data_IF_659490180659
#
_entry.id   IF_659490180659
#
_cell.length_a   1.000
_cell.length_b   1.000
_cell.length_c   1.000
_cell.angle_alpha   90.00
_cell.angle_beta   90.00
_cell.angle_gamma   90.00
#
_symmetry.space_group_name_H-M   'P 1'
#
loop_
_entity.id
_entity.type
_entity.pdbx_description
1 polymer ?
#
# COMPACT_ATOMS: atom_id res chain seq x y z
N UNK A 1 -13.43 -10.07 12.13
CA UNK A 1 -13.00 -11.43 12.26
C UNK A 1 -11.45 -11.54 11.38
N UNK A 2 -10.45 -11.91 11.75
CA UNK A 2 -9.04 -12.04 10.65
C UNK A 2 -9.56 -13.05 9.92
N UNK A 3 -10.02 -13.16 8.51
CA UNK A 3 -9.52 -14.04 7.82
C UNK A 3 -8.03 -14.83 7.86
N UNK A 4 -8.11 -16.00 7.81
CA UNK A 4 -6.94 -16.68 8.47
C UNK A 4 -6.06 -17.88 7.23
N UNK A 5 -6.91 -17.59 6.48
CA UNK A 5 -7.12 -18.45 5.02
C UNK A 5 -6.45 -17.64 4.17
N UNK A 6 -5.93 -16.30 4.05
CA UNK A 6 -5.22 -15.95 3.17
C UNK A 6 -4.68 -14.20 4.13
N UNK A 7 -3.54 -14.20 4.24
CA UNK A 7 -3.23 -13.06 4.63
C UNK A 7 -2.63 -11.83 3.88
N UNK A 8 -3.19 -10.53 4.63
CA UNK A 8 -2.92 -9.24 3.84
C UNK A 8 -1.37 -9.54 3.25
N UNK A 9 -1.14 -8.80 2.28
CA UNK A 9 0.49 -8.70 1.98
C UNK A 9 1.14 -7.98 2.99
N UNK A 10 2.34 -8.55 3.01
CA UNK A 10 2.88 -8.26 4.02
C UNK A 10 4.08 -7.40 3.51
N UNK A 11 3.49 -6.11 3.26
CA UNK A 11 4.42 -5.05 2.79
C UNK A 11 4.97 -3.83 3.59
N UNK A 12 6.44 -3.84 3.88
CA UNK A 12 6.68 -2.77 4.93
C UNK A 12 6.46 -1.03 4.35
N UNK A 13 6.49 -0.02 4.94
CA UNK A 13 6.09 1.27 4.31
C UNK A 13 7.57 1.70 3.48
N UNK A 14 8.57 1.26 3.61
CA UNK A 14 9.64 1.32 2.90
C UNK A 14 9.98 0.39 1.61
N UNK A 15 8.88 -1.34 1.20
CA UNK A 15 8.96 -1.13 0.39
C UNK A 15 7.36 -0.35 -0.46
N UNK A 16 6.92 0.16 -0.06
CA UNK A 16 5.38 0.14 -0.48
C UNK A 16 6.06 1.89 -1.32
N UNK A 17 7.05 2.97 -0.07
CA UNK A 17 7.63 4.13 -1.17
C UNK A 17 8.55 3.28 -2.66
N UNK A 18 8.72 2.34 -2.20
CA UNK A 18 9.37 1.94 -3.43
C UNK A 18 8.79 1.85 -4.65
N UNK A 19 7.75 0.64 -4.44
CA UNK A 19 7.02 0.47 -5.20
C UNK A 19 6.00 1.66 -6.01
N UNK A 20 5.65 2.58 -5.34
CA UNK A 20 5.17 3.96 -5.69
C UNK A 20 6.04 4.97 -6.80
N UNK A 21 7.49 4.70 -6.25
CA UNK A 21 8.06 5.18 -7.00
C UNK A 21 8.54 4.70 -8.70
N UNK A 22 8.61 3.23 -8.10
CA UNK A 22 9.42 2.62 -9.07
C UNK A 22 8.31 2.45 -10.51
N UNK A 23 7.06 2.16 -9.98
CA UNK A 23 5.87 1.60 -11.24
C UNK A 23 5.27 3.20 -11.57
N UNK A 24 4.91 3.79 -10.68
CA UNK A 24 4.27 5.22 -10.81
C UNK A 24 4.96 6.56 -10.80
N UNK A 25 6.20 6.38 -10.85
CA UNK A 25 7.48 7.69 -10.82
C UNK A 25 7.24 8.58 -9.07
N UNK A 26 5.77 8.00 -8.11
CA UNK A 26 5.43 8.83 -7.38
C UNK A 26 6.18 8.60 -6.19
N UNK A 27 7.00 9.88 -5.18
CA UNK A 27 8.07 9.36 -4.11
C UNK A 27 7.45 10.31 -3.39
N UNK A 28 7.79 10.16 -1.93
CA UNK A 28 7.38 10.69 -0.86
C UNK A 28 6.68 10.02 0.55
N UNK A 29 6.40 10.01 1.21
CA UNK A 29 5.79 9.41 2.74
C UNK A 29 4.44 8.67 2.41
N UNK A 30 4.87 7.62 2.82
CA UNK A 30 3.57 6.90 3.15
C UNK A 30 3.17 6.54 4.45
N UNK A 31 1.75 6.15 4.62
CA UNK A 31 1.08 5.90 5.87
C UNK A 31 0.44 4.60 5.94
N UNK A 32 0.23 3.53 6.56
CA UNK A 32 -0.55 2.45 6.25
C UNK A 32 -2.10 2.53 6.70
N UNK A 33 -2.89 2.26 6.42
CA UNK A 33 -4.37 2.87 5.98
C UNK A 33 -4.67 0.81 6.52
N UNK A 34 -5.77 1.06 7.35
CA UNK A 34 -6.81 0.02 8.17
C UNK A 34 -7.33 -0.57 7.10
N UNK A 35 -7.30 -1.92 6.62
CA UNK A 35 -7.63 -2.62 5.52
C UNK A 35 -8.17 -4.21 5.79
N UNK A 36 -8.75 -5.04 5.04
CA UNK A 36 -9.29 -6.11 5.92
C UNK A 36 -8.51 -7.41 5.01
N UNK A 37 -7.84 -7.12 4.00
CA UNK A 37 -7.48 -7.90 3.09
C UNK A 37 -6.18 -7.63 1.90
N UNK A 38 -6.17 -6.44 1.40
CA UNK A 38 -5.10 -5.44 0.98
C UNK A 38 -4.79 -5.05 1.52
N UNK A 39 -3.76 -4.38 1.31
CA UNK A 39 -2.63 -3.44 2.51
C UNK A 39 -2.61 -2.20 1.31
N UNK A 40 -3.35 -1.49 2.16
CA UNK A 40 -3.49 0.40 1.81
C UNK A 40 -2.59 1.13 2.45
N UNK A 41 -1.94 2.21 1.53
CA UNK A 41 -1.38 3.03 2.10
C UNK A 41 -1.66 4.52 1.45
N UNK A 42 -1.62 5.53 2.94
CA UNK A 42 -1.68 7.09 1.95
C UNK A 42 -0.79 7.05 2.01
N UNK A 43 -0.05 7.64 0.60
CA UNK A 43 1.10 8.30 -0.20
C UNK A 43 0.75 9.95 -0.01
N UNK A 44 1.77 10.50 0.33
CA UNK A 44 1.73 12.16 0.21
C UNK A 44 3.40 12.42 -0.41
N UNK A 45 3.30 12.83 -1.50
CA UNK A 45 4.21 13.56 -2.35
C UNK A 45 4.89 14.67 -1.80
N UNK A 46 5.95 15.01 -2.25
CA UNK A 46 6.66 16.53 -1.90
C UNK A 46 5.56 17.63 -1.93
N UNK A 47 4.61 17.67 -3.21
CA UNK A 47 3.96 18.53 -4.08
C UNK A 47 2.65 18.65 -2.68
N UNK A 48 2.16 18.10 -2.09
CA UNK A 48 1.65 17.87 -1.00
C UNK A 48 0.20 17.00 -1.76
N UNK A 49 0.29 16.68 -3.15
CA UNK A 49 -0.45 15.46 -3.97
C UNK A 49 -1.01 14.20 -3.55
N UNK A 50 -1.78 13.61 -2.86
CA UNK A 50 -2.33 12.98 -1.71
C UNK A 50 -2.79 11.78 -3.23
N UNK A 51 -2.21 10.89 -2.31
CA UNK A 51 -2.44 9.16 -3.23
C UNK A 51 -2.87 8.37 -2.55
N UNK A 52 -3.57 7.13 -3.11
CA UNK A 52 -3.75 5.72 -2.30
C UNK A 52 -3.24 4.68 -2.95
N UNK A 53 -1.90 3.90 -2.72
CA UNK A 53 -1.28 2.80 -3.00
C UNK A 53 -1.90 1.46 -2.13
N UNK A 54 -2.92 0.54 -2.91
CA UNK A 54 -3.32 -0.35 -2.73
C UNK A 54 -2.45 -1.84 -3.20
N UNK A 55 -2.03 -2.06 -2.39
CA UNK A 55 -1.81 -4.08 -3.14
C UNK A 55 -2.40 -4.86 -2.66
N UNK A 56 -3.10 -5.51 -3.42
CA UNK A 56 -4.36 -6.04 -3.59
C UNK A 56 -3.83 -7.47 -3.56
N UNK A 57 -4.56 -7.93 -2.09
CA UNK A 57 -4.30 -9.71 -1.79
C UNK A 57 -3.99 -10.78 -3.35
N UNK A 58 -3.52 -11.62 -3.42
CA UNK A 58 -3.08 -12.40 -4.69
C UNK A 58 -4.37 -13.27 -4.53
N UNK A 59 -5.29 -13.82 -3.81
CA UNK A 59 -6.74 -14.37 -3.71
C UNK A 59 -7.54 -13.45 -4.15
N UNK A 60 -7.44 -12.23 -4.06
CA UNK A 60 -9.04 -11.73 -4.64
C UNK A 60 -9.32 -12.41 -6.46
N UNK A 61 -10.27 -12.57 -6.55
CA UNK A 61 -10.50 -13.39 -8.10
C UNK A 61 -10.33 -12.69 -9.04
#
# INVERSE_FOLDING_TARGET
>A
MTNVSYPAPQISQTEAVDIATRHFGIAGSVTPLDSERDRNFKLTAPDQSLWILKIVNASEP
#
